data_IF_626529245478
#
_entry.id   IF_626529245478
#
_cell.length_a   1.000
_cell.length_b   1.000
_cell.length_c   1.000
_cell.angle_alpha   90.00
_cell.angle_beta   90.00
_cell.angle_gamma   90.00
#
_symmetry.space_group_name_H-M   'P 1'
#
loop_
_entity.id
_entity.type
_entity.pdbx_description
1 polymer ?
#
# COMPACT_ATOMS: atom_id res chain seq x y z
N UNK A 1 45.40 -10.98 -35.69
CA UNK A 1 45.83 -10.67 -36.51
C UNK A 1 46.04 -11.04 -37.97
N UNK A 2 45.55 -10.20 -39.08
CA UNK A 2 45.86 -8.75 -39.11
C UNK A 2 44.77 -7.93 -38.39
N UNK A 3 44.61 -6.65 -38.35
CA UNK A 3 44.98 -5.53 -38.77
C UNK A 3 45.41 -5.13 -40.19
N UNK A 4 44.55 -3.73 -40.06
CA UNK A 4 44.97 -2.72 -41.59
C UNK A 4 44.03 -2.69 -42.55
N UNK A 5 43.13 -1.87 -43.16
CA UNK A 5 42.60 -0.64 -42.83
C UNK A 5 41.58 -0.35 -43.51
N UNK A 6 40.81 1.25 -43.77
CA UNK A 6 41.60 2.14 -43.35
C UNK A 6 40.05 3.44 -43.16
N UNK A 7 40.39 4.51 -43.51
CA UNK A 7 39.65 5.97 -43.91
C UNK A 7 40.18 7.11 -45.01
N UNK A 8 39.53 8.42 -45.17
CA UNK A 8 38.63 8.95 -44.43
C UNK A 8 38.02 10.04 -45.94
N UNK A 9 37.16 10.89 -44.99
CA UNK A 9 36.25 12.12 -45.47
C UNK A 9 35.32 11.72 -46.77
N UNK A 10 34.46 12.80 -46.87
CA UNK A 10 34.46 14.58 -46.33
C UNK A 10 32.99 15.19 -46.52
N UNK A 11 31.91 15.74 -45.17
CA UNK A 11 32.49 17.31 -45.20
C UNK A 11 31.31 18.41 -45.63
N UNK A 12 30.28 18.62 -44.65
CA UNK A 12 29.52 20.17 -45.31
C UNK A 12 28.50 20.31 -46.37
N UNK A 13 27.16 21.05 -46.31
CA UNK A 13 27.02 22.36 -45.82
C UNK A 13 25.58 22.12 -45.47
N UNK A 14 25.25 23.39 -44.25
CA UNK A 14 24.74 24.33 -44.02
C UNK A 14 24.10 25.23 -44.92
N UNK A 15 22.99 25.58 -44.40
CA UNK A 15 22.13 27.22 -44.67
C UNK A 15 21.09 27.85 -43.51
N UNK A 16 21.02 28.75 -42.95
CA UNK A 16 19.34 28.65 -42.42
C UNK A 16 18.50 29.78 -42.91
N UNK A 17 17.77 29.71 -42.85
CA UNK A 17 16.84 31.25 -43.06
C UNK A 17 15.46 31.39 -43.17
N UNK A 18 14.86 32.17 -41.87
CA UNK A 18 14.49 33.14 -41.81
C UNK A 18 12.26 33.31 -42.69
N UNK A 19 11.75 33.70 -41.75
CA UNK A 19 10.59 34.89 -42.16
C UNK A 19 9.48 34.69 -41.75
N UNK A 20 8.48 35.10 -41.22
CA UNK A 20 6.76 35.14 -41.15
C UNK A 20 6.07 36.48 -41.83
N UNK A 21 5.18 36.37 -42.14
CA UNK A 21 4.09 36.96 -41.50
C UNK A 21 2.90 36.25 -41.45
N UNK A 22 2.05 37.17 -40.11
CA UNK A 22 0.64 36.77 -40.35
C UNK A 22 -0.50 37.37 -41.39
N UNK A 23 -1.83 37.38 -41.19
CA UNK A 23 -2.77 37.99 -41.69
C UNK A 23 -4.09 37.85 -40.24
N UNK A 24 -4.09 39.25 -39.70
CA UNK A 24 -5.30 39.89 -39.86
C UNK A 24 -6.13 39.44 -38.82
N UNK A 25 -7.17 40.02 -37.69
CA UNK A 25 -8.07 40.06 -37.65
C UNK A 25 -8.91 41.63 -37.62
N UNK A 26 -10.05 41.62 -37.44
CA UNK A 26 -11.36 41.44 -36.99
C UNK A 26 -12.29 41.38 -37.39
N UNK A 27 -13.83 40.80 -36.95
CA UNK A 27 -14.84 41.68 -36.88
C UNK A 27 -16.18 40.60 -36.52
N UNK A 28 -17.26 40.77 -35.54
CA UNK A 28 -17.57 39.99 -34.49
C UNK A 28 -18.76 39.40 -35.45
N UNK A 29 -19.16 38.42 -34.33
CA UNK A 29 -20.17 37.29 -34.85
C UNK A 29 -21.03 37.41 -33.46
N UNK A 30 -22.13 37.91 -33.00
CA UNK A 30 -22.81 37.63 -31.97
C UNK A 30 -23.30 36.07 -31.80
N UNK A 31 -22.86 35.37 -30.58
CA UNK A 31 -23.16 34.16 -29.74
C UNK A 31 -23.29 33.73 -28.76
N UNK A 32 -24.21 34.07 -28.12
CA UNK A 32 -24.39 33.81 -26.48
C UNK A 32 -23.96 32.44 -26.44
N UNK A 33 -23.32 31.69 -26.06
CA UNK A 33 -23.10 30.54 -24.55
C UNK A 33 -21.87 30.52 -23.76
N UNK A 34 -21.75 31.59 -22.71
CA UNK A 34 -20.77 31.59 -21.80
C UNK A 34 -21.61 30.11 -20.53
N UNK A 35 -21.29 28.68 -20.74
CA UNK A 35 -20.97 27.93 -19.98
C UNK A 35 -19.98 27.76 -19.56
N UNK A 36 -20.06 28.48 -18.32
CA UNK A 36 -18.88 28.25 -17.15
C UNK A 36 -19.07 26.94 -16.48
N UNK A 37 -18.89 25.71 -17.36
CA UNK A 37 -18.47 24.14 -16.25
C UNK A 37 -17.25 24.56 -16.07
N UNK A 38 -17.24 25.19 -14.81
CA UNK A 38 -16.01 24.91 -13.52
C UNK A 38 -15.99 23.56 -13.56
N UNK A 39 -14.81 22.72 -14.13
CA UNK A 39 -14.34 21.48 -14.13
C UNK A 39 -14.44 21.43 -12.39
N UNK A 40 -15.43 20.30 -12.65
CA UNK A 40 -14.78 19.68 -10.93
C UNK A 40 -14.16 19.02 -10.97
N UNK A 41 -12.83 18.54 -10.71
CA UNK A 41 -12.04 17.74 -10.56
C UNK A 41 -12.92 16.65 -9.88
N UNK A 42 -12.76 16.00 -10.57
CA UNK A 42 -13.61 14.30 -10.30
C UNK A 42 -11.80 13.75 -9.64
N UNK A 43 -12.24 14.17 -8.80
CA UNK A 43 -10.92 13.46 -7.50
C UNK A 43 -11.76 11.70 -8.17
N UNK A 44 -10.75 10.86 -8.95
CA UNK A 44 -10.86 9.16 -8.30
C UNK A 44 -10.68 8.73 -7.12
N UNK A 45 -11.43 8.94 -6.47
CA UNK A 45 -11.86 8.21 -5.31
C UNK A 45 -12.39 7.12 -5.98
N UNK A 46 -11.19 6.41 -6.40
CA UNK A 46 -11.36 4.97 -5.76
C UNK A 46 -11.71 4.21 -4.69
N UNK A 47 -13.12 4.58 -3.73
CA UNK A 47 -13.20 4.25 -2.57
C UNK A 47 -13.12 2.21 -2.77
N UNK A 48 -12.08 1.98 -2.53
CA UNK A 48 -11.82 0.32 -2.43
C UNK A 48 -12.22 0.88 -1.22
N UNK A 49 -13.63 0.11 -0.59
CA UNK A 49 -14.11 0.03 0.16
C UNK A 49 -13.89 -1.35 0.46
N UNK A 50 -13.26 -1.61 1.69
CA UNK A 50 -13.23 -2.89 1.91
C UNK A 50 -14.52 -3.73 2.25
N UNK A 51 -14.41 -4.81 1.65
CA UNK A 51 -15.70 -5.35 1.29
C UNK A 51 -16.49 -6.06 2.43
N UNK A 52 -17.43 -6.47 2.51
CA UNK A 52 -18.32 -6.94 3.82
C UNK A 52 -17.58 -8.38 4.51
N UNK A 53 -17.80 -8.41 5.65
CA UNK A 53 -17.16 -9.69 6.11
C UNK A 53 -18.72 -10.73 5.50
N UNK A 54 -17.92 -12.10 5.31
CA UNK A 54 -19.11 -13.47 4.90
C UNK A 54 -19.09 -13.52 5.88
N UNK A 55 -19.83 -14.89 6.32
CA UNK A 55 -20.13 -15.95 6.92
C UNK A 55 -19.63 -17.41 6.40
N UNK A 56 -18.54 -17.85 6.84
CA UNK A 56 -17.80 -19.44 6.22
C UNK A 56 -18.45 -20.47 7.31
N UNK A 57 -19.06 -21.53 6.32
CA UNK A 57 -19.16 -22.62 7.20
C UNK A 57 -18.16 -23.43 8.21
N UNK A 58 -18.22 -23.38 9.31
CA UNK A 58 -17.63 -23.80 10.03
C UNK A 58 -16.45 -22.70 10.65
N UNK A 59 -16.61 -21.48 10.64
CA UNK A 59 -16.02 -20.15 11.13
C UNK A 59 -16.42 -19.38 12.07
N UNK A 60 -16.23 -19.15 13.40
CA UNK A 60 -17.22 -19.00 14.62
C UNK A 60 -17.91 -17.07 14.20
N UNK A 61 -16.97 -16.32 13.11
CA UNK A 61 -16.60 -15.20 13.13
C UNK A 61 -16.67 -14.92 11.49
N UNK A 62 -17.96 -13.66 11.20
CA UNK A 62 -17.79 -13.43 9.39
C UNK A 62 -16.12 -13.28 9.07
N UNK A 63 -15.78 -13.06 8.21
CA UNK A 63 -14.31 -12.87 7.38
C UNK A 63 -13.90 -12.22 5.99
N UNK A 64 -12.99 -11.68 5.73
CA UNK A 64 -12.89 -10.55 4.38
C UNK A 64 -13.33 -11.68 3.18
N UNK A 65 -14.04 -11.99 2.12
CA UNK A 65 -14.19 -12.88 1.34
C UNK A 65 -12.98 -13.08 0.45
N UNK A 66 -12.42 -14.26 -0.03
CA UNK A 66 -11.11 -14.53 -0.36
C UNK A 66 -10.58 -13.52 -1.26
N UNK A 67 -9.43 -13.50 -0.80
CA UNK A 67 -8.45 -12.47 -1.79
C UNK A 67 -7.96 -11.29 -0.98
N UNK A 68 -6.63 -10.24 -1.46
CA UNK A 68 -6.01 -9.31 -1.23
C UNK A 68 -6.94 -8.19 -1.58
N UNK A 69 -7.21 -7.48 -0.70
CA UNK A 69 -7.98 -6.67 -0.25
C UNK A 69 -7.18 -4.89 -0.13
N UNK A 70 -6.71 -4.46 -0.98
CA UNK A 70 -5.98 -3.02 -1.05
C UNK A 70 -7.07 -1.90 -0.31
N UNK A 71 -6.23 -1.30 0.70
CA UNK A 71 -6.85 -0.66 1.78
C UNK A 71 -5.81 0.55 2.37
N UNK A 72 -6.31 1.77 2.58
CA UNK A 72 -5.73 2.61 3.38
C UNK A 72 -5.85 2.34 5.35
N UNK A 73 -5.07 2.56 6.00
CA UNK A 73 -5.32 2.66 7.32
C UNK A 73 -6.44 3.45 7.54
N UNK A 74 -6.96 4.83 7.52
CA UNK A 74 -8.11 5.11 7.46
C UNK A 74 -9.69 4.63 7.14
N UNK A 75 -9.46 3.48 6.29
CA UNK A 75 -10.27 2.48 5.60
C UNK A 75 -10.24 1.45 6.46
N UNK A 76 -9.30 0.66 7.54
CA UNK A 76 -9.20 -0.23 8.23
C UNK A 76 -9.54 0.03 9.18
N UNK A 77 -9.44 1.48 10.07
CA UNK A 77 -9.86 2.60 11.02
C UNK A 77 -11.71 1.90 11.15
N UNK A 78 -12.22 2.80 9.71
CA UNK A 78 -13.56 3.05 9.52
C UNK A 78 -14.17 1.46 9.61
N UNK A 79 -13.96 0.60 9.22
CA UNK A 79 -14.16 -0.45 8.94
C UNK A 79 -14.15 -1.77 10.11
N UNK A 80 -13.07 -1.34 11.40
CA UNK A 80 -12.26 -2.36 12.47
C UNK A 80 -12.43 -1.83 13.17
N UNK A 81 -12.10 -0.38 13.77
CA UNK A 81 -11.63 0.56 14.49
C UNK A 81 -12.66 0.90 15.72
N UNK A 82 -13.60 -0.13 15.56
CA UNK A 82 -15.26 0.14 15.58
C UNK A 82 -15.47 0.21 17.92
N UNK A 83 -15.01 -0.11 18.48
CA UNK A 83 -14.64 0.09 19.51
C UNK A 83 -13.55 0.02 19.97
N UNK A 84 -13.42 0.27 22.15
CA UNK A 84 -12.48 1.28 22.44
C UNK A 84 -10.88 -0.25 22.22
N UNK A 85 -11.55 -1.12 22.57
CA UNK A 85 -10.10 -2.44 22.51
C UNK A 85 -9.96 -2.46 21.30
N UNK A 86 -10.33 -2.36 20.14
CA UNK A 86 -10.30 -2.49 18.40
C UNK A 86 -9.57 -1.30 18.04
N UNK A 87 -9.78 -0.18 18.66
CA UNK A 87 -9.16 1.64 18.76
C UNK A 87 -7.45 0.84 19.82
N UNK A 88 -7.77 0.54 20.14
CA UNK A 88 -6.29 0.18 20.81
C UNK A 88 -5.06 -0.42 19.85
N UNK A 89 -5.75 -1.78 19.26
CA UNK A 89 -4.78 -2.17 18.41
C UNK A 89 -4.64 -1.45 17.33
N UNK A 90 -5.77 -1.16 16.65
CA UNK A 90 -5.30 -0.15 15.51
C UNK A 90 -4.05 1.14 16.11
N UNK A 91 -4.20 1.65 16.98
CA UNK A 91 -2.83 2.70 17.38
C UNK A 91 -1.69 1.58 17.34
N UNK A 92 -1.44 0.68 17.63
CA UNK A 92 0.07 0.15 17.42
C UNK A 92 0.16 -0.28 16.24
N UNK A 93 -0.97 -0.91 15.59
CA UNK A 93 -0.51 -0.85 14.30
C UNK A 93 -0.09 0.60 13.52
N UNK A 94 -0.99 1.55 13.76
CA UNK A 94 -0.53 2.78 13.10
C UNK A 94 0.82 3.44 13.47
N UNK A 95 1.40 2.99 15.27
CA UNK A 95 2.67 3.36 15.07
C UNK A 95 4.22 2.39 14.44
N UNK A 96 3.45 1.03 14.69
CA UNK A 96 4.14 0.21 13.25
C UNK A 96 4.92 0.20 12.11
N UNK A 97 3.30 0.56 11.84
CA UNK A 97 3.38 0.82 10.02
C UNK A 97 4.26 2.38 9.70
N UNK A 98 4.23 3.16 10.79
CA UNK A 98 5.54 4.32 10.48
C UNK A 98 6.40 4.17 10.90
N UNK A 99 6.96 3.03 11.85
CA UNK A 99 8.36 2.96 11.61
C UNK A 99 9.03 1.84 10.64
N UNK A 100 7.78 1.03 10.16
CA UNK A 100 8.24 0.40 9.11
C UNK A 100 8.15 1.19 7.71
N UNK A 101 7.70 1.93 7.75
CA UNK A 101 7.81 3.20 6.47
C UNK A 101 9.04 4.37 6.60
N UNK A 102 9.17 4.98 7.98
CA UNK A 102 10.98 5.19 8.47
C UNK A 102 11.85 3.98 7.68
N UNK A 103 11.96 3.05 7.97
CA UNK A 103 12.91 1.62 7.15
C UNK A 103 12.75 1.52 6.04
N UNK A 104 12.00 2.47 5.10
CA UNK A 104 11.68 2.25 3.76
C UNK A 104 10.69 1.03 3.42
N UNK A 105 9.79 0.45 4.74
CA UNK A 105 9.11 -0.51 3.89
C UNK A 105 7.56 0.00 3.04
N UNK A 106 7.67 -0.20 2.14
CA UNK A 106 6.00 0.05 0.67
C UNK A 106 4.96 -0.39 1.22
N UNK A 107 4.88 -1.77 1.85
CA UNK A 107 3.51 -2.54 2.05
C UNK A 107 3.58 -3.26 3.08
N UNK A 108 2.69 -3.12 3.87
CA UNK A 108 1.86 -4.40 4.57
C UNK A 108 1.00 -4.97 4.34
N UNK A 109 0.64 -6.41 4.33
CA UNK A 109 -0.38 -7.31 4.86
C UNK A 109 -1.30 -7.26 6.42
N UNK A 110 -2.14 -7.51 6.15
CA UNK A 110 -2.75 -7.18 7.83
C UNK A 110 -4.26 -8.19 7.72
N UNK A 111 -3.89 -9.32 8.92
CA UNK A 111 -5.10 -10.45 8.74
C UNK A 111 -4.88 -10.32 10.68
N UNK A 112 -4.92 -11.69 11.26
CA UNK A 112 -5.30 -11.89 12.58
C UNK A 112 -6.36 -11.65 12.98
N UNK A 113 -7.11 -12.00 14.22
CA UNK A 113 -8.32 -11.99 14.11
C UNK A 113 -8.93 -10.47 14.49
N UNK A 114 -7.99 -9.40 14.38
CA UNK A 114 -8.44 -8.20 14.08
C UNK A 114 -9.02 -7.61 12.76
N UNK A 115 -9.17 -9.27 11.84
CA UNK A 115 -9.45 -8.92 10.11
C UNK A 115 -11.04 -9.11 10.11
N UNK A 116 -11.69 -9.66 11.19
CA UNK A 116 -12.62 -10.34 11.64
C UNK A 116 -14.04 -9.61 11.99
N UNK A 117 -15.41 -9.97 12.00
CA UNK A 117 -15.90 -10.08 12.82
C UNK A 117 -16.16 -10.46 14.47
N UNK A 118 -15.24 -10.55 14.96
CA UNK A 118 -14.75 -10.62 16.40
C UNK A 118 -14.95 -9.71 16.73
N UNK A 119 -15.75 -9.34 18.23
CA UNK A 119 -16.50 -8.10 18.67
C UNK A 119 -14.74 -7.88 19.93
N UNK A 120 -14.32 -8.72 20.30
CA UNK A 120 -13.04 -8.50 20.91
C UNK A 120 -11.94 -9.39 19.88
N UNK A 121 -10.79 -8.75 19.25
CA UNK A 121 -9.83 -9.84 18.71
C UNK A 121 -8.63 -10.11 19.96
N UNK A 122 -8.04 -10.89 19.65
CA UNK A 122 -6.83 -10.86 20.62
C UNK A 122 -6.08 -10.17 20.28
N UNK A 123 -5.47 -10.02 19.25
CA UNK A 123 -3.99 -9.16 18.65
C UNK A 123 -4.65 -8.91 17.08
N UNK A 124 -3.84 -8.49 16.23
CA UNK A 124 -3.73 -8.54 14.59
C UNK A 124 -2.53 -9.30 14.60
N UNK A 125 -2.41 -9.31 13.20
CA UNK A 125 -1.53 -10.31 12.55
C UNK A 125 -0.46 -9.71 11.03
N UNK A 126 0.16 -9.50 11.05
CA UNK A 126 0.61 -8.05 9.96
C UNK A 126 2.19 -9.37 9.32
N UNK A 127 2.04 -9.13 7.97
CA UNK A 127 3.81 -9.32 7.06
C UNK A 127 3.72 -8.25 6.12
N UNK A 128 5.14 -7.70 6.64
CA UNK A 128 5.87 -6.84 5.67
C UNK A 128 6.34 -7.03 4.80
N UNK A 129 6.54 -6.32 4.15
CA UNK A 129 7.40 -6.48 2.39
C UNK A 129 8.97 -5.69 2.81
N UNK A 130 10.03 -6.46 2.89
CA UNK A 130 11.53 -5.99 3.51
C UNK A 130 12.00 -5.82 2.02
N UNK A 131 11.32 -5.58 0.72
CA UNK A 131 11.87 -4.99 -0.31
C UNK A 131 11.92 -3.45 0.07
N UNK A 132 13.45 -3.16 -0.44
CA UNK A 132 13.72 -1.58 0.16
C UNK A 132 13.67 -1.33 1.31
N UNK A 133 13.66 -2.02 2.36
CA UNK A 133 13.96 -2.08 3.57
C UNK A 133 15.57 -1.84 4.25
N UNK A 134 15.47 -0.74 4.66
CA UNK A 134 17.04 -0.42 5.00
C UNK A 134 17.26 -1.00 6.96
N UNK A 135 18.00 -1.70 6.51
CA UNK A 135 18.04 -2.76 7.96
C UNK A 135 18.82 -1.91 8.84
N UNK A 136 19.40 -0.97 8.97
CA UNK A 136 19.89 0.26 9.31
C UNK A 136 18.85 1.38 10.68
N UNK A 137 17.51 0.96 10.07
CA UNK A 137 16.77 1.98 10.18
C UNK A 137 15.07 1.01 11.35
N UNK A 138 15.77 0.01 10.86
CA UNK A 138 14.11 -0.69 11.56
C UNK A 138 14.63 -1.29 12.73
N UNK A 139 13.63 -0.86 13.36
CA UNK A 139 13.32 -0.86 15.10
C UNK A 139 13.53 -2.96 14.95
N UNK A 140 14.42 -3.24 15.36
CA UNK A 140 14.86 -4.44 16.00
C UNK A 140 13.76 -5.75 16.59
N UNK A 141 12.97 -5.00 16.98
CA UNK A 141 11.48 -5.41 17.75
C UNK A 141 10.83 -6.66 16.44
N UNK A 142 10.62 -5.44 15.33
CA UNK A 142 10.61 -6.42 13.92
C UNK A 142 10.60 -8.11 13.64
N UNK A 143 11.98 -8.17 14.48
CA UNK A 143 13.03 -9.54 14.07
C UNK A 143 13.39 -10.05 15.26
N UNK A 144 12.38 -9.30 16.93
CA UNK A 144 12.63 -10.59 17.66
C UNK A 144 11.09 -11.65 17.70
N UNK A 145 11.35 -12.75 17.32
CA UNK A 145 10.39 -13.87 17.41
C UNK A 145 10.86 -14.51 18.60
N UNK A 146 11.04 -14.02 19.79
CA UNK A 146 11.50 -15.04 20.76
C UNK A 146 10.28 -14.99 22.09
N UNK A 147 9.76 -15.73 22.63
CA UNK A 147 8.61 -15.66 23.74
C UNK A 147 7.59 -15.62 23.06
N UNK A 148 7.51 -16.00 22.00
CA UNK A 148 6.22 -15.96 20.81
C UNK A 148 5.58 -14.41 20.98
N UNK A 149 6.68 -13.92 20.62
CA UNK A 149 6.79 -12.26 20.02
C UNK A 149 6.06 -11.32 20.94
N UNK A 150 6.86 -11.73 22.13
CA UNK A 150 6.32 -10.94 23.36
C UNK A 150 6.01 -9.34 22.85
N UNK A 151 7.38 -9.34 22.89
CA UNK A 151 8.01 -7.59 22.70
C UNK A 151 7.41 -6.91 21.65
N UNK A 152 6.78 -7.83 20.87
CA UNK A 152 5.93 -7.46 19.53
C UNK A 152 4.60 -7.05 19.94
N UNK A 153 4.25 -7.70 20.38
CA UNK A 153 2.65 -7.70 21.13
C UNK A 153 2.69 -6.87 22.44
N UNK A 154 3.81 -6.65 23.11
CA UNK A 154 3.93 -5.69 24.18
C UNK A 154 3.73 -3.89 23.61
N UNK A 155 4.90 -3.77 22.69
CA UNK A 155 4.89 -2.57 21.84
C UNK A 155 3.85 -2.41 21.00
N UNK A 156 2.97 -2.92 20.46
CA UNK A 156 1.72 -2.86 19.46
C UNK A 156 0.86 -3.27 19.18
N UNK A 157 1.03 -4.36 20.39
CA UNK A 157 -0.60 -4.85 20.32
C UNK A 157 -1.27 -6.46 19.52
N UNK A 158 0.30 -6.41 18.42
CA UNK A 158 0.02 -7.54 17.17
C UNK A 158 1.18 -8.19 16.81
N UNK A 159 1.39 -8.54 15.81
CA UNK A 159 2.76 -9.58 15.43
C UNK A 159 3.24 -9.08 13.95
N UNK A 160 4.27 -9.38 13.89
CA UNK A 160 4.86 -8.54 12.71
C UNK A 160 6.30 -9.96 12.13
N UNK A 161 5.73 -10.25 10.50
CA UNK A 161 7.09 -10.87 9.86
C UNK A 161 6.91 -10.44 8.36
N UNK A 162 8.10 -10.82 8.31
CA UNK A 162 8.68 -10.63 6.93
C UNK A 162 7.66 -11.35 5.91
N UNK A 163 7.15 -10.93 4.51
CA UNK A 163 7.28 -11.59 4.32
C UNK A 163 8.05 -12.70 3.23
N UNK A 164 9.56 -12.31 3.69
CA UNK A 164 10.43 -13.34 2.97
C UNK A 164 10.54 -14.77 4.25
N UNK A 165 9.92 -14.72 5.25
CA UNK A 165 10.33 -15.72 6.30
C UNK A 165 9.75 -17.46 5.54
N UNK A 166 9.43 -17.36 5.10
CA UNK A 166 8.79 -18.75 4.14
C UNK A 166 9.29 -19.14 3.07
N UNK A 167 10.18 -20.31 2.71
CA UNK A 167 10.84 -20.84 1.32
C UNK A 167 11.62 -19.30 0.15
N UNK A 168 12.26 -20.42 -0.61
CA UNK A 168 12.86 -19.22 -1.52
C UNK A 168 11.72 -18.75 -2.85
N UNK A 169 10.48 -18.76 -2.97
CA UNK A 169 9.84 -18.29 -3.58
C UNK A 169 9.22 -16.89 -3.18
N UNK A 170 9.92 -16.16 -3.03
CA UNK A 170 9.86 -14.74 -2.91
C UNK A 170 7.88 -14.70 -2.26
N UNK A 171 7.63 -14.08 -1.07
CA UNK A 171 6.67 -13.56 -0.56
C UNK A 171 5.13 -13.93 -0.94
N UNK A 172 4.48 -14.88 -1.13
CA UNK A 172 3.85 -16.00 -1.85
C UNK A 172 3.07 -16.43 -0.54
N UNK A 173 4.11 -17.66 0.05
CA UNK A 173 3.88 -18.74 1.32
C UNK A 173 3.25 -18.04 2.44
N UNK A 174 3.70 -16.76 2.64
CA UNK A 174 3.08 -16.52 3.77
C UNK A 174 2.01 -15.44 3.70
N UNK A 175 1.78 -14.85 2.88
CA UNK A 175 0.71 -14.05 2.38
C UNK A 175 -0.61 -15.02 1.88
N UNK A 176 -0.29 -16.15 1.80
CA UNK A 176 -1.25 -17.65 1.56
C UNK A 176 -1.82 -18.23 2.53
N UNK A 177 -0.86 -18.21 3.54
CA UNK A 177 -0.73 -18.62 4.64
C UNK A 177 -2.29 -17.96 5.66
N UNK A 178 -1.74 -16.58 5.53
CA UNK A 178 -3.15 -15.56 6.01
C UNK A 178 -4.36 -15.95 5.01
N UNK A 179 -4.53 -15.63 3.81
CA UNK A 179 -5.50 -16.33 3.38
C UNK A 179 -6.10 -17.69 3.44
N UNK A 180 -5.49 -18.55 4.37
CA UNK A 180 -6.39 -19.91 5.13
C UNK A 180 -7.10 -19.53 6.26
N UNK A 181 -8.20 -19.47 6.82
CA UNK A 181 -8.69 -19.53 7.68
C UNK A 181 -8.73 -20.60 8.58
N UNK A 182 -8.36 -20.75 10.10
CA UNK A 182 -7.84 -21.67 11.03
C UNK A 182 -9.03 -22.41 11.60
N UNK A 183 -10.00 -22.03 11.18
CA UNK A 183 -12.00 -22.77 11.84
C UNK A 183 -12.06 -23.75 10.95
N UNK A 184 -12.27 -23.21 9.45
CA UNK A 184 -12.76 -24.21 8.34
C UNK A 184 -11.61 -24.64 7.02
N UNK A 185 -10.44 -24.47 7.26
CA UNK A 185 -9.41 -24.43 6.22
C UNK A 185 -9.49 -23.95 5.10
N UNK A 186 -10.76 -22.82 5.01
CA UNK A 186 -11.06 -22.36 3.62
C UNK A 186 -10.28 -20.74 3.00
N UNK A 187 -10.43 -20.18 1.78
CA UNK A 187 -9.62 -19.30 1.57
C UNK A 187 -10.64 -18.08 2.43
N UNK A 188 -10.22 -17.07 2.84
CA UNK A 188 -10.50 -16.12 3.44
C UNK A 188 -9.54 -15.00 2.57
N UNK A 189 -10.20 -13.48 2.90
CA UNK A 189 -9.41 -12.39 2.96
C UNK A 189 -8.20 -12.25 3.34
N UNK A 190 -7.40 -11.53 2.89
CA UNK A 190 -6.14 -10.10 3.92
C UNK A 190 -6.45 -9.14 3.16
N UNK A 191 -5.74 -7.74 4.07
CA UNK A 191 -5.89 -6.45 3.75
C UNK A 191 -4.33 -6.71 3.05
N UNK A 192 -4.09 -5.80 2.06
CA UNK A 192 -2.38 -5.24 1.65
C UNK A 192 -3.00 -3.64 2.22
N UNK A 193 -2.06 -2.80 2.32
CA UNK A 193 -2.07 -1.84 3.36
C UNK A 193 -0.49 -0.81 2.55
N UNK A 194 -0.64 -0.19 1.39
CA UNK A 194 0.33 0.55 0.87
C UNK A 194 0.89 1.58 1.84
N UNK A 195 2.08 1.77 2.64
CA UNK A 195 2.46 2.73 3.99
C UNK A 195 2.82 3.85 2.63
N UNK A 196 3.55 3.55 1.96
CA UNK A 196 4.44 4.89 0.90
C UNK A 196 3.48 6.32 0.40
N UNK A 197 2.20 5.87 0.70
CA UNK A 197 1.21 7.02 0.28
C UNK A 197 0.29 7.15 0.89
N UNK A 198 0.19 6.61 2.43
CA UNK A 198 -0.93 5.97 3.40
C UNK A 198 -1.40 7.62 3.93
N UNK A 199 -2.71 8.35 4.16
CA UNK A 199 -2.46 9.87 4.30
C UNK A 199 -2.38 9.60 6.18
N UNK A 200 -2.61 8.61 6.73
CA UNK A 200 -2.49 8.88 8.34
C UNK A 200 -0.78 8.90 8.74
N UNK A 201 0.16 8.44 7.65
CA UNK A 201 1.34 8.51 7.99
C UNK A 201 2.19 9.49 7.94
N UNK A 202 1.96 10.37 6.70
CA UNK A 202 2.43 11.36 5.93
C UNK A 202 2.18 13.08 7.26
N UNK A 203 1.07 12.63 8.27
CA UNK A 203 0.76 13.44 9.25
C UNK A 203 2.25 13.61 10.46
N UNK A 204 3.14 12.71 10.13
CA UNK A 204 3.84 12.44 11.18
C UNK A 204 5.45 11.96 10.73
N UNK A 205 5.69 12.23 9.53
CA UNK A 205 6.87 12.09 9.25
C UNK A 205 7.97 13.36 9.38
N UNK A 206 6.95 14.94 9.89
CA UNK A 206 7.81 16.13 9.75
C UNK A 206 7.78 16.66 11.44
N UNK A 207 8.06 15.32 12.41
CA UNK A 207 8.31 15.81 13.58
C UNK A 207 9.27 15.05 14.78
#
# INVERSE_FOLDING_TARGET
MPRNGESPAAVNHFVAGLAIPYPLSPSPIRGDFHVSLAFPFLQHYCCIMIPPLIHFTGSPWPLLPPGIHEASLAEVAAAFATNPWRRSLFDGLVDASGRLLRAGCLRIYLDGSYVSGKPKPGDFDACWDPVGVDRSKLDDVFLDFRNGRAAQKEKFKGEFFPSSMTCADVGRAFVEFFQQDRYSGKQKGVISIPLSHDPLLFGKVES
#
